data_IF_634582399149
#
_entry.id   IF_634582399149
#
_cell.length_a   1.000
_cell.length_b   1.000
_cell.length_c   1.000
_cell.angle_alpha   90.00
_cell.angle_beta   90.00
_cell.angle_gamma   90.00
#
_symmetry.space_group_name_H-M   'P 1'
#
loop_
_entity.id
_entity.type
_entity.pdbx_description
1 polymer ?
#
# COMPACT_ATOMS: atom_id res chain seq x y z
N UNK A 1 -2.35 13.21 7.43
CA UNK A 1 -1.28 13.67 6.95
C UNK A 1 -1.04 14.46 5.74
N UNK A 2 -0.45 15.30 5.03
CA UNK A 2 -0.49 16.68 3.57
C UNK A 2 -0.90 15.73 2.81
N UNK A 3 -1.21 16.49 1.81
CA UNK A 3 -1.36 16.07 0.48
C UNK A 3 0.07 15.86 -0.10
N UNK A 4 0.81 16.50 -0.17
CA UNK A 4 2.55 16.44 -0.84
C UNK A 4 2.73 15.34 -0.02
N UNK A 5 2.87 14.83 1.19
CA UNK A 5 3.07 13.35 2.12
C UNK A 5 2.54 12.45 1.32
N UNK A 6 1.13 12.41 0.97
CA UNK A 6 0.26 11.80 0.07
C UNK A 6 0.91 11.26 -0.93
N UNK A 7 1.10 12.09 -2.16
CA UNK A 7 2.25 12.33 -3.08
C UNK A 7 3.33 11.49 -3.02
N UNK A 8 4.02 11.48 -2.13
CA UNK A 8 5.14 10.73 -2.10
C UNK A 8 5.36 9.53 -2.01
N UNK A 9 4.20 9.13 -0.46
CA UNK A 9 3.75 7.78 -0.41
C UNK A 9 3.19 6.99 -1.46
N UNK A 10 2.56 7.32 -2.67
CA UNK A 10 1.62 7.18 -3.77
C UNK A 10 3.23 7.04 -4.71
N UNK A 11 4.02 7.55 -4.68
CA UNK A 11 4.67 7.52 -5.37
C UNK A 11 6.27 6.08 -5.09
N UNK A 12 6.39 5.87 -3.95
CA UNK A 12 7.41 5.14 -2.59
C UNK A 12 6.15 3.50 -3.48
N UNK A 13 4.90 3.63 -3.41
CA UNK A 13 4.39 2.76 -3.33
C UNK A 13 4.14 1.82 -4.91
N UNK A 14 4.10 3.11 -5.83
CA UNK A 14 4.30 2.69 -7.49
C UNK A 14 5.63 2.17 -7.67
N UNK A 15 6.84 2.68 -6.83
CA UNK A 15 8.35 2.28 -6.95
C UNK A 15 8.41 0.58 -6.45
N UNK A 16 7.95 0.11 -5.68
CA UNK A 16 8.01 -0.78 -5.13
C UNK A 16 6.89 -2.03 -5.27
N UNK A 17 5.72 -1.61 -5.79
CA UNK A 17 4.99 -2.95 -6.17
C UNK A 17 4.90 -2.43 -7.86
N UNK A 18 6.03 -2.13 -8.65
CA UNK A 18 5.68 -2.13 -10.09
C UNK A 18 6.16 -3.45 -10.60
N UNK A 19 5.28 -3.66 -11.22
CA UNK A 19 5.60 -5.15 -11.89
C UNK A 19 5.79 -6.58 -11.09
N UNK A 20 5.41 -6.32 -9.56
CA UNK A 20 5.67 -7.31 -8.48
C UNK A 20 4.93 -8.71 -9.19
N UNK A 21 5.54 -9.91 -8.57
CA UNK A 21 5.02 -11.20 -8.80
C UNK A 21 4.56 -11.63 -7.99
N UNK A 22 5.26 -11.18 -7.08
CA UNK A 22 5.63 -11.46 -5.33
C UNK A 22 6.48 -11.29 -4.36
N UNK A 23 5.57 -10.64 -3.59
CA UNK A 23 6.43 -9.50 -2.39
C UNK A 23 7.27 -10.46 -2.44
N UNK A 24 8.86 -9.66 -2.03
CA UNK A 24 9.95 -10.29 -1.56
C UNK A 24 10.46 -9.41 -0.21
N UNK A 25 11.41 -10.17 0.50
CA UNK A 25 11.95 -9.47 1.63
C UNK A 25 12.17 -8.23 1.03
N UNK A 26 12.84 -7.44 0.38
CA UNK A 26 13.24 -5.97 -0.20
C UNK A 26 12.22 -5.45 -0.17
N UNK A 27 11.08 -5.47 -0.51
CA UNK A 27 9.61 -4.96 -0.83
C UNK A 27 8.79 -4.91 0.27
N UNK A 28 9.34 -6.34 1.28
CA UNK A 28 8.30 -6.32 2.47
C UNK A 28 8.92 -5.20 3.36
N UNK A 29 10.26 -4.76 3.32
CA UNK A 29 10.84 -4.08 4.26
C UNK A 29 11.09 -2.43 4.13
N UNK A 30 10.97 -2.36 2.30
CA UNK A 30 10.08 -0.90 2.31
C UNK A 30 8.90 -0.44 2.50
N UNK A 31 8.01 -1.29 2.42
CA UNK A 31 6.45 -1.16 3.16
C UNK A 31 6.85 -1.04 4.87
N UNK A 32 7.15 -1.85 5.25
CA UNK A 32 7.23 -1.36 6.28
C UNK A 32 8.03 -0.25 6.86
N UNK A 33 9.12 0.42 6.19
CA UNK A 33 9.73 1.69 6.65
C UNK A 33 8.40 2.80 6.00
N UNK A 34 7.80 2.91 5.32
CA UNK A 34 6.20 3.39 5.31
C UNK A 34 5.30 3.84 6.07
N UNK A 35 5.35 2.70 7.18
CA UNK A 35 4.31 2.63 8.24
C UNK A 35 3.22 1.14 7.73
N UNK A 36 3.53 0.47 6.75
CA UNK A 36 2.93 -0.77 6.41
C UNK A 36 3.41 -1.95 7.58
N UNK A 37 2.45 -2.71 7.82
CA UNK A 37 2.33 -4.13 8.74
C UNK A 37 1.98 -4.83 7.52
N UNK A 38 2.68 -6.41 7.15
CA UNK A 38 2.16 -6.95 6.25
C UNK A 38 1.94 -8.13 7.53
N UNK A 39 0.54 -8.66 6.88
CA UNK A 39 0.14 -10.23 7.39
C UNK A 39 0.21 -11.42 6.26
N UNK A 40 0.19 -12.33 6.24
CA UNK A 40 0.24 -13.24 5.60
C UNK A 40 -1.20 -13.90 5.51
N UNK A 41 -1.87 -14.06 4.58
CA UNK A 41 -3.38 -14.78 4.38
C UNK A 41 -3.01 -16.16 3.56
N UNK A 42 -4.26 -16.65 3.38
CA UNK A 42 -4.12 -17.93 2.80
C UNK A 42 -3.60 -17.81 0.84
N UNK A 43 -4.12 -16.92 0.79
CA UNK A 43 -4.40 -16.15 -0.94
C UNK A 43 -3.66 -14.53 -1.11
N UNK A 44 -3.95 -14.05 -0.22
CA UNK A 44 -3.46 -12.48 0.05
C UNK A 44 -2.26 -12.26 0.74
N UNK A 45 -1.88 -10.71 0.54
CA UNK A 45 -1.02 -10.27 1.82
C UNK A 45 -2.00 -8.91 2.25
N UNK A 46 -2.18 -8.96 3.69
CA UNK A 46 -3.04 -8.06 4.24
C UNK A 46 -2.19 -7.01 4.75
N UNK A 47 -2.54 -5.64 4.04
CA UNK A 47 -1.28 -4.36 4.86
C UNK A 47 -2.09 -3.49 5.19
N UNK A 48 -1.52 -3.61 6.73
CA UNK A 48 -2.36 -2.55 7.86
C UNK A 48 -0.96 -1.39 7.81
N UNK A 49 -2.07 -0.81 7.46
CA UNK A 49 -1.39 1.32 7.53
C UNK A 49 -2.06 1.69 8.27
N UNK A 50 -1.13 1.97 9.91
CA UNK A 50 -1.57 2.98 10.83
C UNK A 50 -0.85 4.51 11.07
N UNK A 51 -1.79 5.09 11.04
CA UNK A 51 -1.45 6.56 10.74
C UNK A 51 -2.52 7.22 11.88
N UNK A 52 -2.11 8.33 12.52
CA UNK A 52 -2.86 8.74 13.60
C UNK A 52 -3.35 7.41 14.74
N UNK A 53 -4.65 7.75 15.62
CA UNK A 53 -5.37 6.32 15.78
C UNK A 53 -5.96 5.33 14.65
N UNK A 54 -6.25 5.45 13.78
CA UNK A 54 -6.34 4.74 12.57
C UNK A 54 -5.95 3.66 12.24
N UNK A 55 -6.29 2.41 11.91
CA UNK A 55 -5.50 1.29 11.44
C UNK A 55 -6.06 0.83 10.15
N UNK A 56 -5.85 0.77 9.34
CA UNK A 56 -6.34 0.74 7.73
C UNK A 56 -5.52 -0.80 7.31
N UNK A 57 -6.88 -2.05 6.63
CA UNK A 57 -6.41 -2.78 6.54
C UNK A 57 -6.60 -3.29 4.88
N UNK A 58 -5.71 -3.79 4.06
CA UNK A 58 -5.78 -3.77 2.48
C UNK A 58 -5.42 -5.10 2.28
N UNK A 59 -5.86 -5.53 1.64
CA UNK A 59 -6.10 -6.56 1.15
C UNK A 59 -5.45 -6.93 -0.53
N UNK A 60 -4.42 -7.79 -0.47
CA UNK A 60 -3.43 -7.37 -1.81
C UNK A 60 -3.56 -9.11 -2.17
N UNK A 61 -3.62 -8.80 -3.37
CA UNK A 61 -3.39 -10.08 -4.53
C UNK A 61 -1.85 -10.68 -3.94
N UNK A 62 -1.61 -12.04 -3.24
CA UNK A 62 0.06 -12.58 -3.79
C UNK A 62 0.37 -13.15 -5.00
N UNK A 63 0.11 -13.19 -6.01
CA UNK A 63 0.31 -13.36 -7.47
C UNK A 63 -0.73 -12.75 -8.43
N UNK A 64 -0.10 -11.65 -8.58
CA UNK A 64 -1.02 -10.68 -9.28
C UNK A 64 -0.52 -11.69 -10.68
N UNK A 65 -1.56 -11.71 -11.45
CA UNK A 65 -1.21 -12.54 -12.85
C UNK A 65 -1.63 -11.43 -14.30
N UNK A 66 -1.64 -10.28 -13.77
CA UNK A 66 -1.76 -8.72 -14.45
C UNK A 66 0.12 -8.20 -14.25
N UNK A 67 0.50 -7.65 -15.12
CA UNK A 67 1.11 -7.10 -14.98
C UNK A 67 0.91 -5.46 -14.81
N UNK A 68 -0.79 -5.19 -14.86
CA UNK A 68 -1.11 -3.78 -14.29
C UNK A 68 -1.57 -3.74 -12.91
N UNK A 69 -1.55 -4.86 -12.21
CA UNK A 69 -1.56 -5.15 -10.84
C UNK A 69 -0.98 -4.08 -9.72
N UNK A 70 0.01 -4.31 -9.87
CA UNK A 70 0.97 -3.34 -8.81
C UNK A 70 0.49 -1.90 -8.92
N UNK A 71 0.27 -1.38 -10.16
CA UNK A 71 -0.54 -0.01 -10.30
C UNK A 71 -2.43 0.52 -9.52
N UNK A 72 -2.67 -1.29 -10.14
CA UNK A 72 -3.82 -1.04 -9.27
C UNK A 72 -4.28 -1.06 -7.47
N UNK A 73 -2.91 -1.48 -7.39
CA UNK A 73 -2.82 -2.26 -5.74
C UNK A 73 -2.39 -0.56 -4.97
N UNK A 74 -1.56 0.40 -6.12
CA UNK A 74 -1.89 1.37 -5.39
C UNK A 74 -2.80 2.02 -5.38
N UNK A 75 -3.77 1.87 -7.10
CA UNK A 75 -4.88 3.12 -6.81
C UNK A 75 -5.94 2.23 -5.55
N UNK A 76 -6.27 1.28 -5.30
CA UNK A 76 -6.60 1.06 -3.99
C UNK A 76 -6.25 1.57 -2.86
N UNK A 77 -5.05 1.38 -2.45
CA UNK A 77 -4.37 1.49 -1.02
C UNK A 77 -4.81 2.88 -1.35
N UNK A 78 -4.63 4.02 -2.08
CA UNK A 78 -4.96 5.46 -2.41
C UNK A 78 -6.26 5.87 -2.29
N UNK A 79 -7.13 4.75 -2.52
CA UNK A 79 -8.77 5.25 -2.34
C UNK A 79 -9.07 5.01 -0.99
N UNK A 80 -8.78 3.65 -0.45
CA UNK A 80 -9.22 3.53 0.93
C UNK A 80 -8.44 4.59 2.16
N UNK A 81 -7.41 5.29 1.79
CA UNK A 81 -6.25 6.66 2.66
C UNK A 81 -7.03 7.58 2.40
N UNK A 82 -7.97 7.91 1.41
CA UNK A 82 -8.49 9.03 0.87
C UNK A 82 -9.93 9.06 1.41
N UNK A 83 -10.58 7.62 1.85
CA UNK A 83 -11.85 7.59 1.91
C UNK A 83 -11.98 7.77 3.38
N UNK A 84 -11.04 7.11 4.28
CA UNK A 84 -11.04 7.57 5.56
C UNK A 84 -10.62 8.88 6.01
N UNK A 85 -10.55 9.74 5.41
CA UNK A 85 -10.04 11.05 5.69
C UNK A 85 -8.82 11.55 6.05
N UNK A 86 -7.65 10.61 6.20
CA UNK A 86 -6.35 10.85 6.28
C UNK A 86 -5.46 11.89 5.56
N UNK A 87 -5.89 11.92 4.44
CA UNK A 87 -5.61 13.37 3.78
C UNK A 87 -6.20 14.76 3.86
N UNK A 88 -5.19 15.46 4.29
CA UNK A 88 -5.35 16.58 4.58
C UNK A 88 -5.80 17.57 3.44
N UNK A 89 -7.18 18.16 2.35
CA UNK A 89 -7.04 18.94 1.48
C UNK A 89 -6.33 20.00 2.29
N UNK A 90 -5.50 20.93 1.43
CA UNK A 90 -5.17 21.98 1.88
C UNK A 90 -6.06 23.32 1.25
#
# INVERSE_FOLDING_TARGET
MSEQEFIRLKEALKSILRGYKKLNSSQKKRLRELGFSILRSKNHYILIYKVCDKELKIAITKTPSDSRSGIKTVKDISNVIKRNGLVKAV
#
